data_IF_756948987007
#
_entry.id   IF_756948987007
#
_cell.length_a   1.000
_cell.length_b   1.000
_cell.length_c   1.000
_cell.angle_alpha   90.00
_cell.angle_beta   90.00
_cell.angle_gamma   90.00
#
_symmetry.space_group_name_H-M   'P 1'
#
loop_
_entity.id
_entity.type
_entity.pdbx_description
1 polymer ?
#
# COMPACT_ATOMS: atom_id res chain seq x y z
N UNK A 1 23.23 47.06 -38.25
CA UNK A 1 21.93 45.72 -38.18
C UNK A 1 22.63 44.53 -37.47
N UNK A 2 24.14 44.31 -37.84
CA UNK A 2 24.98 43.28 -36.53
C UNK A 2 24.45 43.33 -35.73
N UNK A 3 24.56 44.41 -34.44
CA UNK A 3 25.10 44.13 -33.59
C UNK A 3 23.42 43.72 -33.18
N UNK A 4 21.88 43.91 -33.07
CA UNK A 4 20.66 43.56 -32.50
C UNK A 4 20.80 41.80 -33.30
N UNK A 5 21.11 41.05 -34.16
CA UNK A 5 21.76 39.81 -34.06
C UNK A 5 22.62 38.90 -33.17
N UNK A 6 23.58 39.59 -32.95
CA UNK A 6 24.90 39.28 -32.09
C UNK A 6 24.26 39.12 -30.52
N UNK A 7 23.18 40.65 -30.33
CA UNK A 7 22.57 40.48 -28.66
C UNK A 7 21.64 39.77 -28.33
N UNK A 8 20.68 39.39 -29.67
CA UNK A 8 19.54 38.26 -29.86
C UNK A 8 20.59 37.19 -29.55
N UNK A 9 21.43 36.48 -30.25
CA UNK A 9 22.15 35.53 -29.97
C UNK A 9 22.30 34.91 -28.76
N UNK A 10 23.39 35.79 -28.23
CA UNK A 10 23.99 36.32 -26.68
C UNK A 10 22.29 35.60 -25.66
N UNK A 11 21.47 36.36 -25.90
CA UNK A 11 20.00 36.23 -24.96
C UNK A 11 19.70 34.47 -25.47
N UNK A 12 19.31 33.99 -26.19
CA UNK A 12 19.38 32.63 -27.17
C UNK A 12 20.45 31.69 -26.23
N UNK A 13 21.74 31.88 -26.09
CA UNK A 13 22.55 31.33 -25.58
C UNK A 13 22.07 31.31 -23.53
N UNK A 14 22.44 32.13 -23.48
CA UNK A 14 21.55 32.64 -21.82
C UNK A 14 20.63 31.60 -21.32
N UNK A 15 19.42 31.76 -22.45
CA UNK A 15 18.02 31.34 -21.76
C UNK A 15 18.06 29.50 -21.88
N UNK A 16 19.35 29.34 -23.16
CA UNK A 16 19.78 27.65 -23.06
C UNK A 16 20.20 27.44 -22.29
N UNK A 17 21.17 27.96 -21.40
CA UNK A 17 22.13 27.28 -20.40
C UNK A 17 21.06 27.31 -19.27
N UNK A 18 20.13 28.62 -18.63
CA UNK A 18 19.32 28.48 -18.05
C UNK A 18 18.14 27.16 -17.80
N UNK A 19 17.69 26.91 -19.10
CA UNK A 19 16.96 25.95 -19.58
C UNK A 19 17.72 24.19 -18.92
N UNK A 20 18.81 24.33 -19.29
CA UNK A 20 19.74 22.89 -19.00
C UNK A 20 19.99 23.10 -17.62
N UNK A 21 20.28 23.98 -17.22
CA UNK A 21 20.70 24.08 -15.11
C UNK A 21 19.31 23.84 -14.38
N UNK A 22 17.95 24.04 -14.99
CA UNK A 22 16.86 23.93 -14.76
C UNK A 22 16.54 22.37 -14.45
N UNK A 23 16.69 21.63 -15.98
CA UNK A 23 16.37 20.32 -16.44
C UNK A 23 16.55 19.76 -15.24
N UNK A 24 18.66 19.97 -14.83
CA UNK A 24 19.05 19.09 -14.06
C UNK A 24 19.06 19.17 -13.09
N UNK A 25 18.59 20.64 -12.81
CA UNK A 25 17.63 20.57 -10.74
C UNK A 25 16.43 19.77 -10.76
N UNK A 26 15.66 19.51 -11.60
CA UNK A 26 14.21 19.15 -11.59
C UNK A 26 15.19 17.41 -12.01
N UNK A 27 15.95 16.97 -12.72
CA UNK A 27 15.87 15.56 -12.16
C UNK A 27 16.65 15.17 -10.94
N UNK A 28 17.41 16.16 -10.68
CA UNK A 28 17.98 15.77 -9.11
C UNK A 28 17.21 15.58 -8.01
N UNK A 29 16.11 16.73 -8.06
CA UNK A 29 14.84 16.80 -7.56
C UNK A 29 13.78 15.68 -7.18
N UNK A 30 13.71 15.24 -8.44
CA UNK A 30 13.04 13.86 -8.64
C UNK A 30 13.64 12.72 -8.32
N UNK A 31 14.77 12.42 -8.50
CA UNK A 31 15.64 11.15 -7.33
C UNK A 31 15.70 11.20 -6.42
N UNK A 32 15.56 12.72 -5.16
CA UNK A 32 15.65 12.72 -4.32
C UNK A 32 14.15 12.17 -3.75
N UNK A 33 13.23 13.32 -4.41
CA UNK A 33 11.64 12.47 -4.05
C UNK A 33 11.22 11.58 -4.43
N UNK A 34 11.98 10.13 -5.37
CA UNK A 34 12.13 8.75 -5.29
C UNK A 34 12.44 7.74 -4.20
N UNK A 35 13.67 8.68 -3.62
CA UNK A 35 14.43 7.85 -2.96
C UNK A 35 13.44 8.18 -1.39
N UNK A 36 13.28 9.48 -0.79
CA UNK A 36 12.77 9.70 -0.22
C UNK A 36 10.93 9.01 -0.04
N UNK A 37 10.20 8.48 -0.52
CA UNK A 37 9.09 7.45 -1.37
C UNK A 37 9.54 6.64 -0.98
N UNK A 38 10.82 5.73 -1.15
CA UNK A 38 11.21 4.47 -1.41
C UNK A 38 11.28 4.41 0.66
N UNK A 39 12.13 5.03 1.33
CA UNK A 39 12.38 4.92 2.33
C UNK A 39 11.15 5.31 3.22
N UNK A 40 10.02 5.80 2.77
CA UNK A 40 9.01 6.28 3.55
C UNK A 40 8.00 4.82 3.48
N UNK A 41 8.33 4.08 2.05
CA UNK A 41 7.25 2.88 1.89
C UNK A 41 8.03 1.77 2.75
N UNK A 42 9.21 1.69 2.85
CA UNK A 42 9.71 0.76 3.67
C UNK A 42 9.49 0.72 4.98
N UNK A 43 9.77 2.27 5.54
CA UNK A 43 9.01 2.41 6.98
C UNK A 43 8.11 2.42 7.29
N UNK A 44 6.88 2.43 6.89
CA UNK A 44 5.68 2.48 6.92
C UNK A 44 5.31 0.74 6.99
N UNK A 45 6.10 0.15 5.95
CA UNK A 45 6.06 -1.54 5.83
C UNK A 45 6.39 -2.12 7.42
N UNK A 46 7.88 -1.88 7.69
CA UNK A 46 8.08 -1.27 8.83
C UNK A 46 7.36 -1.71 10.42
N UNK A 47 6.59 -0.44 10.31
CA UNK A 47 6.20 0.06 11.52
C UNK A 47 4.45 -1.02 11.19
N UNK A 48 3.71 -1.21 10.11
CA UNK A 48 2.85 -2.06 10.23
C UNK A 48 3.09 -3.42 10.71
N UNK A 49 4.36 -3.98 10.41
CA UNK A 49 5.07 -5.32 11.05
C UNK A 49 4.71 -5.61 12.68
N UNK A 50 5.54 -4.47 12.91
CA UNK A 50 5.67 -4.46 14.60
C UNK A 50 4.17 -3.90 14.80
N UNK A 51 3.70 -3.55 14.78
CA UNK A 51 2.18 -3.41 15.06
C UNK A 51 1.38 -4.67 14.98
N UNK A 52 1.09 -5.15 13.77
CA UNK A 52 0.79 -6.73 13.95
C UNK A 52 1.42 -7.33 15.25
N UNK A 53 2.92 -8.04 15.27
CA UNK A 53 3.65 -8.27 16.03
C UNK A 53 2.85 -8.08 17.84
N UNK A 54 2.60 -7.06 18.15
CA UNK A 54 1.87 -6.72 19.03
C UNK A 54 0.50 -6.46 20.07
N UNK A 55 -0.61 -6.56 18.05
CA UNK A 55 -1.78 -6.42 17.91
C UNK A 55 -2.37 -7.60 19.22
N UNK A 56 -3.38 -6.93 19.84
CA UNK A 56 -4.12 -8.60 20.72
C UNK A 56 -4.80 -9.25 20.06
N UNK A 57 -4.97 -9.45 18.49
CA UNK A 57 -5.50 -10.51 17.92
C UNK A 57 -5.14 -11.79 17.77
N UNK A 58 -3.32 -11.51 17.95
CA UNK A 58 -2.68 -12.59 17.64
C UNK A 58 -2.16 -13.53 19.36
N UNK A 59 -2.59 -13.18 20.38
CA UNK A 59 -2.83 -13.67 21.70
C UNK A 59 -4.58 -14.60 21.53
N UNK A 60 -5.35 -13.77 20.85
CA UNK A 60 -6.83 -14.80 20.63
C UNK A 60 -6.33 -16.38 20.31
N UNK A 61 -7.17 -16.97 21.48
CA UNK A 61 -7.47 -18.40 20.91
C UNK A 61 -7.78 -18.55 19.99
N UNK A 62 -7.80 -19.54 19.12
CA UNK A 62 -7.79 -19.94 17.47
C UNK A 62 -9.48 -19.96 18.04
N UNK A 63 -10.40 -20.93 19.03
CA UNK A 63 -11.62 -21.23 19.19
C UNK A 63 -12.66 -19.44 19.15
N UNK A 64 -11.92 -18.32 19.55
CA UNK A 64 -12.63 -17.04 19.81
C UNK A 64 -12.31 -16.65 18.29
N UNK A 65 -11.04 -16.75 17.29
CA UNK A 65 -11.16 -16.60 16.21
C UNK A 65 -12.70 -16.99 15.49
N UNK A 66 -12.78 -18.42 15.47
CA UNK A 66 -13.55 -18.99 14.73
C UNK A 66 -15.26 -18.09 15.28
N UNK A 67 -15.24 -18.28 16.67
CA UNK A 67 -16.58 -17.36 16.72
C UNK A 67 -16.85 -16.22 16.18
N UNK A 68 -15.86 -15.08 16.25
CA UNK A 68 -15.54 -13.76 15.77
C UNK A 68 -15.64 -14.20 13.97
N UNK A 69 -15.88 -15.41 12.83
CA UNK A 69 -16.16 -15.27 12.07
C UNK A 69 -16.96 -16.13 11.63
N UNK A 70 -17.79 -16.30 12.75
CA UNK A 70 -19.34 -16.81 12.47
C UNK A 70 -20.20 -15.91 12.96
N UNK A 71 -19.82 -14.68 13.53
CA UNK A 71 -20.82 -13.58 13.62
C UNK A 71 -20.55 -12.93 12.72
N UNK A 72 -19.56 -13.16 11.67
CA UNK A 72 -19.65 -12.31 10.61
C UNK A 72 -20.15 -13.11 9.29
N UNK A 73 -21.15 -14.21 9.61
CA UNK A 73 -21.79 -15.09 8.83
C UNK A 73 -23.00 -14.15 8.85
N UNK A 74 -23.77 -13.32 7.69
CA UNK A 74 -25.00 -13.18 7.41
C UNK A 74 -25.95 -14.27 6.94
N UNK A 75 -27.02 -14.12 7.64
CA UNK A 75 -28.28 -14.85 7.99
C UNK A 75 -28.93 -15.42 6.01
N UNK A 76 -29.10 -15.77 5.13
CA UNK A 76 -29.74 -15.52 4.10
C UNK A 76 -31.14 -15.39 4.18
N UNK A 77 -32.09 -14.65 3.40
CA UNK A 77 -33.45 -14.14 3.79
C UNK A 77 -34.16 -14.81 3.77
N UNK A 78 -33.84 -16.38 4.11
CA UNK A 78 -34.47 -17.64 4.07
C UNK A 78 -33.88 -18.26 5.70
N UNK A 79 -33.20 -17.40 6.38
CA UNK A 79 -33.08 -17.60 7.94
C UNK A 79 -32.05 -18.79 7.87
N UNK A 80 -31.35 -19.30 6.98
CA UNK A 80 -30.22 -20.15 6.79
C UNK A 80 -29.01 -19.62 6.99
N UNK A 81 -28.29 -20.32 7.69
CA UNK A 81 -26.60 -19.64 7.74
C UNK A 81 -26.17 -20.04 7.01
N UNK A 82 -25.62 -18.94 6.27
CA UNK A 82 -24.97 -18.76 5.04
C UNK A 82 -23.35 -18.89 5.27
N UNK A 83 -22.63 -20.08 4.90
CA UNK A 83 -20.97 -19.81 5.41
C UNK A 83 -20.72 -18.24 4.70
N UNK A 84 -19.21 -18.33 5.12
CA UNK A 84 -18.48 -16.63 5.02
C UNK A 84 -18.63 -16.65 3.60
N UNK A 85 -19.02 -15.48 2.77
CA UNK A 85 -19.39 -15.06 1.77
C UNK A 85 -17.95 -15.31 0.46
N UNK A 86 -17.88 -15.89 -0.08
CA UNK A 86 -16.62 -16.49 -0.78
C UNK A 86 -15.42 -15.08 -1.12
N UNK A 87 -16.12 -13.63 -1.20
CA UNK A 87 -15.13 -12.40 -1.36
C UNK A 87 -14.50 -12.25 -0.09
N UNK A 88 -14.99 -12.64 1.30
CA UNK A 88 -14.81 -12.29 2.56
C UNK A 88 -13.89 -13.85 2.93
N UNK A 89 -14.48 -14.70 2.70
CA UNK A 89 -13.27 -15.53 3.18
C UNK A 89 -12.05 -16.20 1.93
N UNK A 90 -12.02 -15.38 0.69
CA UNK A 90 -10.52 -15.13 0.37
C UNK A 90 -10.18 -14.16 1.43
N UNK A 91 -10.88 -13.05 1.29
CA UNK A 91 -10.14 -11.86 2.12
C UNK A 91 -9.49 -12.22 3.08
N UNK A 92 -10.30 -13.18 4.12
CA UNK A 92 -9.77 -13.86 5.65
C UNK A 92 -8.72 -14.03 5.40
N UNK A 93 -8.15 -15.35 4.40
CA UNK A 93 -7.25 -16.02 4.03
C UNK A 93 -6.24 -15.84 3.91
N UNK A 94 -5.74 -14.53 3.39
CA UNK A 94 -4.81 -13.27 3.00
C UNK A 94 -4.58 -12.62 4.27
N UNK A 95 -5.24 -12.75 5.33
CA UNK A 95 -4.48 -11.89 6.26
C UNK A 95 -3.19 -11.97 7.23
N UNK A 96 -3.31 -13.61 7.47
CA UNK A 96 -2.18 -13.87 8.34
C UNK A 96 -2.62 -15.46 8.34
N UNK A 97 -0.97 -16.57 8.57
CA UNK A 97 -1.14 -17.61 8.68
C UNK A 97 -1.93 -18.50 9.47
N UNK A 98 -2.30 -17.25 10.36
CA UNK A 98 -3.11 -17.70 11.60
C UNK A 98 -4.18 -18.35 11.26
N UNK A 99 -4.89 -17.47 10.66
CA UNK A 99 -6.43 -17.07 10.32
C UNK A 99 -6.95 -18.08 9.38
N UNK A 100 -5.69 -17.77 8.03
CA UNK A 100 -5.47 -19.42 7.53
C UNK A 100 -5.75 -20.70 7.66
N UNK A 101 -4.94 -20.67 8.72
CA UNK A 101 -5.40 -22.17 9.22
C UNK A 101 -6.43 -22.55 10.45
N UNK A 102 -6.81 -21.45 10.88
CA UNK A 102 -8.27 -21.50 11.28
C UNK A 102 -9.23 -22.03 10.13
N UNK A 103 -9.50 -21.16 9.46
CA UNK A 103 -10.38 -21.44 8.28
C UNK A 103 -10.33 -22.43 7.30
N UNK A 104 -9.31 -22.77 7.17
CA UNK A 104 -8.99 -24.72 6.55
C UNK A 104 -9.62 -25.66 7.25
N UNK A 105 -9.14 -25.22 9.26
CA UNK A 105 -9.70 -26.44 9.94
C UNK A 105 -10.97 -26.60 10.62
N UNK A 106 -11.61 -25.82 9.83
CA UNK A 106 -13.31 -24.90 10.62
C UNK A 106 -14.54 -25.45 9.36
N UNK A 107 -14.39 -26.39 9.22
CA UNK A 107 -16.05 -26.52 7.63
C UNK A 107 -16.55 -25.55 7.86
N UNK A 108 -17.68 -25.32 9.11
CA UNK A 108 -18.63 -24.67 9.48
C UNK A 108 -18.14 -23.22 8.48
N UNK A 109 -17.40 -22.63 8.31
CA UNK A 109 -17.01 -21.13 7.82
C UNK A 109 -17.44 -21.05 6.08
N UNK A 110 -17.25 -22.29 5.70
CA UNK A 110 -17.37 -22.37 4.02
C UNK A 110 -18.07 -23.15 3.80
#
# INVERSE_FOLDING_TARGET
>A
TDDHGAQLRSSIDKLESEIHSLERQTQVFETICRNLHRTLSVSKRSLALRRAVIAPIHRLPQELLVTIFQYCITPDNKGRLAHLSDHLFWALLRVCRSWKSVLESTPTLW
#
